data_IF_356634288586
#
_entry.id   IF_356634288586
#
_cell.length_a   1.000
_cell.length_b   1.000
_cell.length_c   1.000
_cell.angle_alpha   90.00
_cell.angle_beta   90.00
_cell.angle_gamma   90.00
#
_symmetry.space_group_name_H-M   'P 1'
#
loop_
_entity.id
_entity.type
_entity.pdbx_description
1 polymer ?
#
# COMPACT_ATOMS: atom_id res chain seq x y z
N UNK A 1 -23.91 41.25 48.17
CA UNK A 1 -24.22 41.41 46.62
C UNK A 1 -23.92 40.21 45.73
N UNK A 2 -24.57 39.77 44.92
CA UNK A 2 -24.47 38.27 44.31
C UNK A 2 -23.86 38.04 43.43
N UNK A 3 -22.27 37.14 43.27
CA UNK A 3 -21.29 36.58 42.26
C UNK A 3 -22.84 35.84 41.40
N UNK A 4 -23.57 36.44 40.64
CA UNK A 4 -23.96 36.32 39.56
C UNK A 4 -23.11 35.85 38.88
N UNK A 5 -23.12 34.23 38.42
CA UNK A 5 -23.02 33.50 37.44
C UNK A 5 -22.33 33.94 36.07
N UNK A 6 -20.93 33.27 36.08
CA UNK A 6 -20.06 33.27 34.73
C UNK A 6 -19.87 31.86 34.38
N UNK A 7 -20.35 31.41 33.92
CA UNK A 7 -20.23 29.66 33.66
C UNK A 7 -20.02 29.15 32.33
N UNK A 8 -21.30 29.91 31.59
CA UNK A 8 -21.56 29.62 30.33
C UNK A 8 -20.21 29.80 28.81
N UNK A 9 -19.87 30.80 29.33
CA UNK A 9 -18.82 31.57 28.14
C UNK A 9 -17.95 30.70 28.12
N UNK A 10 -16.89 30.17 29.14
CA UNK A 10 -15.66 29.76 29.26
C UNK A 10 -15.74 28.16 28.67
N UNK A 11 -17.30 27.48 28.93
CA UNK A 11 -17.11 26.20 28.64
C UNK A 11 -17.33 25.84 26.90
N UNK A 12 -18.35 26.80 26.41
CA UNK A 12 -18.01 27.08 24.72
C UNK A 12 -17.26 26.91 23.98
N UNK A 13 -16.30 28.30 24.72
CA UNK A 13 -14.89 28.14 24.47
C UNK A 13 -13.94 27.21 24.11
N UNK A 14 -13.84 26.26 25.55
CA UNK A 14 -13.55 25.39 25.49
C UNK A 14 -13.87 24.12 25.07
N UNK A 15 -14.67 23.87 24.50
CA UNK A 15 -15.35 22.83 24.01
C UNK A 15 -14.95 23.08 22.55
N UNK A 16 -15.04 24.38 22.12
CA UNK A 16 -14.46 24.72 20.60
C UNK A 16 -13.01 24.26 20.45
N UNK A 17 -12.14 24.58 21.27
CA UNK A 17 -10.56 24.42 21.35
C UNK A 17 -10.33 23.06 21.35
N UNK A 18 -11.25 22.24 22.06
CA UNK A 18 -11.12 20.66 22.41
C UNK A 18 -12.27 19.87 20.96
N UNK A 19 -12.55 20.53 19.94
CA UNK A 19 -13.17 20.08 19.03
C UNK A 19 -11.67 20.56 17.74
N UNK A 20 -11.03 21.86 17.85
CA UNK A 20 -10.16 21.62 17.42
C UNK A 20 -8.89 20.38 17.00
N UNK A 21 -8.74 20.28 18.90
CA UNK A 21 -7.41 19.44 19.03
C UNK A 21 -8.08 18.01 18.56
N UNK A 22 -9.14 17.70 18.53
CA UNK A 22 -9.45 16.40 18.05
C UNK A 22 -9.91 16.34 16.96
N UNK A 23 -10.06 17.33 16.22
CA UNK A 23 -9.71 17.16 14.54
C UNK A 23 -8.53 17.19 14.09
N UNK A 24 -7.68 18.17 14.70
CA UNK A 24 -6.32 17.73 14.08
C UNK A 24 -5.73 15.98 14.28
N UNK A 25 -5.86 16.14 15.86
CA UNK A 25 -5.71 14.37 15.95
C UNK A 25 -6.32 13.40 15.16
N UNK A 26 -6.94 13.73 14.35
CA UNK A 26 -8.14 12.30 13.60
C UNK A 26 -7.10 12.71 11.98
N UNK A 27 -6.96 13.90 12.21
CA UNK A 27 -5.64 14.57 10.69
C UNK A 27 -4.73 13.77 10.84
N UNK A 28 -3.76 13.85 12.02
CA UNK A 28 -2.69 12.90 12.22
C UNK A 28 -2.84 11.43 12.57
N UNK A 29 -4.03 11.02 11.95
CA UNK A 29 -4.54 9.46 12.43
C UNK A 29 -4.49 9.06 13.47
N UNK A 30 -4.09 10.23 14.74
CA UNK A 30 -3.86 9.21 15.89
C UNK A 30 -5.51 9.69 16.50
N UNK A 31 -6.77 8.35 16.10
CA UNK A 31 -7.84 8.09 16.46
C UNK A 31 -7.97 7.54 18.01
N UNK A 32 -7.09 6.91 18.53
CA UNK A 32 -7.28 6.53 19.94
C UNK A 32 -7.16 7.79 20.89
N UNK A 33 -5.99 8.67 20.35
CA UNK A 33 -6.27 10.26 21.53
C UNK A 33 -7.32 10.84 21.07
N UNK A 34 -7.83 11.32 20.15
CA UNK A 34 -9.23 11.46 19.70
C UNK A 34 -10.44 11.74 20.23
N UNK A 35 -10.63 10.12 20.22
CA UNK A 35 -11.97 9.31 21.16
C UNK A 35 -11.81 9.55 22.62
N UNK A 36 -10.18 9.52 22.64
CA UNK A 36 -10.14 9.66 24.69
C UNK A 36 -10.71 11.44 25.02
N UNK A 37 -10.43 12.29 23.89
CA UNK A 37 -10.97 13.90 24.28
C UNK A 37 -12.32 13.99 24.07
N UNK A 38 -12.79 13.29 22.83
CA UNK A 38 -14.62 13.14 22.72
C UNK A 38 -14.98 12.30 24.13
N UNK A 39 -14.86 11.31 24.76
CA UNK A 39 -14.84 10.45 25.97
C UNK A 39 -15.11 11.21 27.03
N UNK A 40 -14.00 11.92 27.58
CA UNK A 40 -13.41 12.59 28.33
C UNK A 40 -14.38 13.87 28.64
N UNK A 41 -14.16 14.51 27.89
CA UNK A 41 -14.51 16.23 28.07
C UNK A 41 -15.44 16.76 26.88
N UNK A 42 -16.38 15.57 25.81
CA UNK A 42 -17.62 16.47 24.95
C UNK A 42 -18.75 15.27 24.72
N UNK A 43 -18.56 14.40 24.25
CA UNK A 43 -19.65 13.62 23.68
C UNK A 43 -18.93 11.99 23.87
N UNK A 44 -19.76 10.95 24.38
CA UNK A 44 -18.98 9.54 24.64
C UNK A 44 -19.22 8.93 23.24
N UNK A 45 -20.53 9.16 23.07
CA UNK A 45 -21.19 8.46 21.51
C UNK A 45 -20.07 8.78 20.14
N UNK A 46 -19.48 10.26 20.03
CA UNK A 46 -19.01 10.10 18.92
C UNK A 46 -17.58 10.22 19.13
N UNK A 47 -17.10 9.48 20.73
CA UNK A 47 -15.68 8.68 20.32
C UNK A 47 -16.24 7.49 19.94
N UNK A 48 -16.89 6.53 19.83
CA UNK A 48 -17.10 5.31 19.58
C UNK A 48 -16.89 5.66 17.76
N UNK A 49 -17.87 6.32 16.96
CA UNK A 49 -17.44 6.73 15.80
C UNK A 49 -16.29 6.81 15.07
N UNK A 50 -15.60 7.63 15.70
CA UNK A 50 -13.96 8.18 15.74
C UNK A 50 -13.25 6.68 15.91
N UNK A 51 -13.54 5.59 17.01
CA UNK A 51 -12.57 4.54 16.72
C UNK A 51 -12.79 3.71 15.75
N UNK A 52 -14.18 3.85 15.52
CA UNK A 52 -14.74 2.88 14.47
C UNK A 52 -13.97 3.14 12.87
N UNK A 53 -13.99 4.46 12.73
CA UNK A 53 -13.46 5.00 11.68
C UNK A 53 -11.98 5.02 11.32
N UNK A 54 -11.14 4.91 13.06
CA UNK A 54 -9.59 4.19 12.72
C UNK A 54 -9.47 3.35 13.01
N UNK A 55 -10.23 2.24 12.58
CA UNK A 55 -10.68 0.87 12.47
C UNK A 55 -9.78 0.52 14.23
N UNK A 56 -9.98 1.06 15.32
CA UNK A 56 -9.52 1.17 16.12
C UNK A 56 -10.84 -0.14 17.55
N UNK A 57 -10.89 -1.54 16.51
CA UNK A 57 -12.14 -2.36 17.07
C UNK A 57 -12.09 -2.80 18.24
N UNK A 58 -10.76 -2.90 18.70
CA UNK A 58 -10.91 -3.69 20.09
C UNK A 58 -11.34 -2.50 21.35
N UNK A 59 -11.19 -1.08 21.02
CA UNK A 59 -11.13 -0.03 22.10
C UNK A 59 -12.60 0.50 22.28
N UNK A 60 -13.21 0.45 20.74
CA UNK A 60 -14.40 0.36 20.53
C UNK A 60 -15.41 -0.54 21.00
N UNK A 61 -15.09 -1.61 21.10
CA UNK A 61 -15.79 -2.69 21.76
C UNK A 61 -15.56 -2.70 22.85
N UNK A 62 -14.64 -2.17 23.92
CA UNK A 62 -14.71 -1.83 25.06
C UNK A 62 -15.27 -0.40 26.07
N UNK A 63 -15.63 0.36 24.92
CA UNK A 63 -16.33 1.10 25.07
C UNK A 63 -17.96 0.98 25.30
N UNK A 64 -18.15 0.33 24.12
CA UNK A 64 -19.46 -0.48 24.03
C UNK A 64 -20.56 -0.69 25.41
N UNK A 65 -19.49 -1.32 25.92
CA UNK A 65 -20.30 -1.42 27.31
C UNK A 65 -20.53 -0.27 28.57
N UNK A 66 -20.21 0.71 27.83
CA UNK A 66 -20.38 2.04 28.81
C UNK A 66 -21.05 2.81 28.28
N UNK A 67 -21.86 2.83 27.26
CA UNK A 67 -22.45 3.75 26.70
C UNK A 67 -24.01 2.99 26.03
N UNK A 68 -25.30 3.69 25.53
CA UNK A 68 -26.43 3.11 25.93
C UNK A 68 -26.69 2.10 24.65
N UNK A 69 -27.56 1.37 25.01
CA UNK A 69 -27.87 0.15 24.21
C UNK A 69 -27.97 0.61 22.30
N UNK A 70 -28.02 1.87 22.27
CA UNK A 70 -28.45 2.16 20.69
C UNK A 70 -27.11 2.30 19.96
N UNK A 71 -25.83 2.32 21.25
CA UNK A 71 -24.75 2.20 20.40
C UNK A 71 -24.33 1.00 19.64
N UNK A 72 -25.20 -0.06 20.51
CA UNK A 72 -24.84 -1.79 20.17
C UNK A 72 -25.64 -2.13 18.93
N UNK A 73 -26.33 -1.56 18.57
CA UNK A 73 -26.58 -1.87 17.19
C UNK A 73 -26.45 -1.23 16.00
N UNK A 74 -25.77 0.11 16.14
CA UNK A 74 -24.76 0.77 15.19
C UNK A 74 -23.44 -0.06 15.07
N UNK A 75 -23.26 -0.26 16.31
CA UNK A 75 -21.74 -1.06 16.20
C UNK A 75 -21.81 -2.50 15.60
N UNK A 76 -22.59 -3.30 15.77
CA UNK A 76 -23.03 -4.53 15.16
C UNK A 76 -23.12 -4.33 14.04
N UNK A 77 -24.11 -3.63 13.64
CA UNK A 77 -24.15 -3.40 11.68
C UNK A 77 -23.23 -2.82 11.01
N UNK A 78 -22.01 -1.85 11.93
CA UNK A 78 -20.65 -1.68 11.13
C UNK A 78 -20.29 -3.16 10.96
N UNK A 79 -20.15 -3.79 12.11
CA UNK A 79 -18.78 -5.06 12.26
C UNK A 79 -19.47 -5.81 10.61
N UNK A 80 -20.75 -6.00 10.90
CA UNK A 80 -21.40 -6.81 9.23
C UNK A 80 -21.05 -6.03 8.07
N UNK A 81 -21.00 -5.14 8.31
CA UNK A 81 -21.01 -3.92 6.74
C UNK A 81 -19.03 -3.98 6.57
N UNK A 82 -18.36 -4.18 7.13
CA UNK A 82 -16.91 -3.89 7.31
C UNK A 82 -16.18 -5.14 6.93
N UNK A 83 -16.83 -6.47 7.39
CA UNK A 83 -16.59 -7.80 6.66
C UNK A 83 -17.14 -8.16 5.40
N UNK A 84 -18.43 -7.55 5.16
CA UNK A 84 -18.23 -7.39 3.63
C UNK A 84 -17.16 -6.81 2.84
N UNK A 85 -17.11 -5.61 3.25
CA UNK A 85 -16.31 -4.64 2.58
C UNK A 85 -14.52 -5.35 2.71
N UNK A 86 -14.51 -6.17 3.57
CA UNK A 86 -13.08 -7.03 3.95
C UNK A 86 -12.88 -8.07 2.48
N UNK A 87 -14.07 -9.05 2.29
CA UNK A 87 -14.41 -9.49 1.47
C UNK A 87 -13.87 -9.16 0.15
N UNK A 88 -15.22 -7.83 0.12
CA UNK A 88 -14.77 -7.21 -1.69
C UNK A 88 -13.47 -6.74 -1.79
N UNK A 89 -12.81 -6.39 -0.93
CA UNK A 89 -11.37 -6.03 -0.82
C UNK A 89 -10.24 -6.53 -0.95
N UNK A 90 -10.44 -7.82 -0.42
CA UNK A 90 -10.01 -9.36 -1.37
C UNK A 90 -9.99 -9.44 -2.53
N UNK A 91 -10.80 -9.56 -3.12
CA UNK A 91 -11.57 -9.90 -4.31
C UNK A 91 -10.84 -8.79 -5.47
N UNK A 92 -11.13 -7.92 -5.06
CA UNK A 92 -10.56 -6.24 -5.57
C UNK A 92 -9.35 -6.53 -5.87
N UNK A 93 -8.39 -6.60 -4.88
CA UNK A 93 -6.84 -7.17 -4.35
C UNK A 93 -6.43 -8.63 -5.66
N UNK A 94 -7.41 -9.08 -5.49
CA UNK A 94 -6.51 -10.54 -6.30
C UNK A 94 -7.13 -10.28 -7.48
N UNK A 95 -7.46 -9.52 -8.12
CA UNK A 95 -8.08 -9.49 -9.73
C UNK A 95 -7.56 -8.33 -10.00
N UNK A 96 -6.69 -7.08 -9.34
CA UNK A 96 -5.57 -6.69 -9.90
C UNK A 96 -4.52 -7.15 -9.90
N UNK A 97 -3.76 -8.20 -9.08
CA UNK A 97 -2.67 -8.88 -8.73
C UNK A 97 -2.46 -9.33 -10.26
N UNK A 98 -3.61 -10.37 -10.19
CA UNK A 98 -3.95 -11.32 -11.60
C UNK A 98 -3.77 -10.27 -12.77
N UNK A 99 -4.44 -9.00 -12.85
CA UNK A 99 -4.14 -8.43 -14.37
C UNK A 99 -2.74 -8.30 -13.96
N UNK A 100 -2.32 -7.53 -13.20
CA UNK A 100 -1.12 -6.70 -13.13
C UNK A 100 0.23 -7.73 -13.86
N UNK A 101 0.38 -9.03 -13.03
CA UNK A 101 1.15 -10.43 -12.67
C UNK A 101 0.89 -10.83 -14.53
N UNK A 102 -0.34 -10.58 -14.77
CA UNK A 102 -0.07 -11.56 -16.19
C UNK A 102 0.59 -10.12 -17.66
N UNK A 103 0.12 -8.72 -16.80
CA UNK A 103 0.57 -8.16 -17.95
C UNK A 103 2.21 -7.58 -17.76
N UNK A 104 2.64 -7.89 -17.01
CA UNK A 104 3.88 -8.20 -16.61
C UNK A 104 5.01 -9.41 -17.41
N UNK A 105 4.53 -10.57 -16.75
CA UNK A 105 4.83 -11.92 -17.50
C UNK A 105 4.58 -11.48 -18.80
N UNK A 106 3.63 -11.20 -20.22
CA UNK A 106 3.76 -10.96 -21.21
C UNK A 106 4.76 -9.86 -21.59
N UNK A 107 5.16 -8.40 -20.83
CA UNK A 107 6.01 -7.88 -20.98
C UNK A 107 7.17 -8.45 -21.40
N UNK A 108 7.94 -9.09 -20.12
CA UNK A 108 8.99 -9.74 -20.10
C UNK A 108 9.12 -10.74 -21.30
N UNK A 109 8.11 -11.22 -21.41
CA UNK A 109 8.15 -12.34 -22.82
C UNK A 109 8.69 -11.06 -24.35
N UNK A 110 7.85 -10.24 -23.89
CA UNK A 110 8.02 -9.21 -25.65
C UNK A 110 9.52 -8.82 -25.38
N UNK A 111 9.56 -8.16 -24.03
CA UNK A 111 11.30 -8.16 -24.26
C UNK A 111 12.43 -8.87 -24.23
N UNK A 112 12.25 -10.31 -24.19
CA UNK A 112 13.16 -11.28 -24.20
C UNK A 112 13.02 -11.71 -25.95
N UNK A 113 11.73 -11.48 -26.44
CA UNK A 113 11.41 -11.76 -28.09
C UNK A 113 12.34 -10.25 -28.86
N UNK A 114 12.65 -9.39 -28.24
CA UNK A 114 13.17 -8.34 -28.76
C UNK A 114 14.40 -8.12 -28.77
N UNK A 115 15.24 -8.63 -27.68
CA UNK A 115 16.76 -8.84 -27.49
C UNK A 115 17.01 -10.20 -28.24
N UNK A 116 16.38 -11.45 -28.47
CA UNK A 116 16.55 -12.25 -29.40
C UNK A 116 16.66 -12.08 -30.77
N UNK A 117 15.82 -11.42 -31.29
CA UNK A 117 15.56 -10.52 -32.74
C UNK A 117 16.91 -9.61 -32.75
N UNK A 118 17.17 -8.74 -31.64
CA UNK A 118 17.94 -7.96 -32.13
C UNK A 118 19.15 -9.09 -32.24
N UNK A 119 19.71 -10.00 -31.19
CA UNK A 119 20.97 -10.90 -31.69
C UNK A 119 20.85 -11.34 -32.90
N UNK A 120 19.75 -11.87 -33.49
CA UNK A 120 19.74 -12.66 -34.90
C UNK A 120 20.47 -11.30 -35.85
N UNK A 121 19.43 -10.12 -35.56
CA UNK A 121 19.94 -8.98 -37.13
C UNK A 121 21.16 -8.86 -37.10
N UNK A 122 21.89 -8.80 -35.56
CA UNK A 122 23.16 -8.42 -35.56
C UNK A 122 24.22 -9.53 -35.97
N UNK A 123 23.99 -10.51 -36.07
CA UNK A 123 24.44 -12.16 -36.47
C UNK A 123 24.03 -12.07 -38.13
N UNK A 124 22.94 -11.72 -38.68
CA UNK A 124 22.94 -11.36 -39.89
C UNK A 124 23.45 -10.65 -40.26
N UNK A 125 23.37 -9.60 -39.85
CA UNK A 125 24.18 -8.01 -40.63
C UNK A 125 25.96 -8.01 -40.37
N UNK A 126 26.51 -8.52 -39.88
CA UNK A 126 28.04 -9.43 -39.92
C UNK A 126 28.57 -9.08 -41.49
N UNK A 127 27.77 -9.00 -42.58
CA UNK A 127 28.16 -8.56 -43.56
C UNK A 127 27.88 -7.46 -44.11
N UNK A 128 28.32 -6.14 -43.43
CA UNK A 128 28.14 -4.87 -43.98
C UNK A 128 29.17 -3.87 -42.94
N UNK A 129 30.24 -3.94 -42.93
CA UNK A 129 30.80 -2.61 -42.44
C UNK A 129 30.66 -1.43 -43.12
N UNK A 130 30.45 -0.43 -42.11
CA UNK A 130 31.13 1.22 -42.07
C UNK A 130 30.87 2.47 -41.79
N UNK A 131 31.36 2.82 -40.39
CA UNK A 131 31.71 4.12 -40.21
C UNK A 131 30.85 5.10 -39.85
N UNK A 132 29.93 5.72 -38.83
CA UNK A 132 30.04 7.20 -38.72
C UNK A 132 30.37 7.71 -37.10
N UNK A 133 31.56 8.53 -37.07
CA UNK A 133 31.81 9.31 -35.98
C UNK A 133 31.73 10.15 -35.91
N UNK A 134 31.30 11.30 -34.65
CA UNK A 134 31.50 12.47 -34.38
C UNK A 134 30.53 13.29 -34.44
N UNK A 135 30.52 13.99 -33.23
CA UNK A 135 29.77 15.16 -33.31
C UNK A 135 29.69 15.99 -31.50
N UNK A 136 30.74 15.70 -30.19
CA UNK A 136 30.34 16.10 -29.28
C UNK A 136 31.36 17.67 -29.24
N UNK A 137 30.02 18.65 -28.84
CA UNK A 137 30.29 20.18 -28.60
C UNK A 137 29.79 20.33 -27.93
N UNK A 138 30.63 20.36 -26.36
CA UNK A 138 30.20 20.98 -25.15
C UNK A 138 31.03 22.73 -24.98
N UNK A 139 29.61 23.29 -24.82
CA UNK A 139 29.79 24.79 -24.84
C UNK A 139 28.70 25.16 -23.57
N UNK A 140 28.97 25.63 -22.43
CA UNK A 140 27.32 26.23 -21.77
C UNK A 140 27.33 26.26 -20.06
N UNK A 141 28.00 26.81 -19.35
CA UNK A 141 27.03 27.28 -17.48
C UNK A 141 27.13 26.28 -16.58
N UNK A 142 27.69 26.30 -15.43
CA UNK A 142 27.63 25.91 -14.44
C UNK A 142 26.70 25.55 -13.46
N UNK A 143 26.31 26.81 -13.46
CA UNK A 143 25.55 27.46 -12.04
C UNK A 143 23.76 27.87 -11.96
N UNK A 144 23.42 27.56 -13.39
CA UNK A 144 21.77 27.22 -13.74
C UNK A 144 21.38 25.69 -13.40
N UNK A 145 22.52 24.90 -13.36
CA UNK A 145 22.39 23.18 -13.96
C UNK A 145 21.60 22.84 -12.76
N UNK A 146 21.89 23.12 -11.36
CA UNK A 146 21.12 22.19 -9.99
C UNK A 146 19.62 22.06 -10.32
N UNK A 147 19.20 22.99 -10.43
CA UNK A 147 17.51 23.26 -10.47
C UNK A 147 17.38 22.61 -11.79
N UNK A 148 17.51 22.89 -13.14
CA UNK A 148 17.21 22.00 -14.06
C UNK A 148 17.36 20.54 -14.38
N UNK A 149 18.53 20.20 -13.72
CA UNK A 149 18.62 18.82 -13.34
C UNK A 149 17.77 18.14 -12.25
N UNK A 150 17.37 18.60 -11.46
CA UNK A 150 16.50 18.89 -10.25
C UNK A 150 14.71 18.45 -10.54
N UNK A 151 14.55 19.37 -11.89
CA UNK A 151 12.95 18.80 -12.93
C UNK A 151 12.96 17.90 -14.04
N UNK A 152 14.92 18.21 -14.36
CA UNK A 152 14.80 16.42 -15.13
C UNK A 152 14.77 15.20 -14.75
N UNK A 153 15.18 14.79 -13.41
CA UNK A 153 15.98 13.81 -12.90
C UNK A 153 13.88 13.32 -12.66
N UNK A 154 13.46 14.70 -11.59
CA UNK A 154 11.87 14.25 -11.28
C UNK A 154 11.25 13.69 -12.44
N UNK A 155 11.03 14.38 -13.53
CA UNK A 155 10.99 14.18 -15.13
C UNK A 155 11.05 12.42 -15.48
N UNK A 156 12.27 12.06 -15.13
CA UNK A 156 12.88 10.94 -15.04
C UNK A 156 12.33 9.64 -14.58
N UNK A 157 12.34 10.51 -13.31
CA UNK A 157 11.85 9.16 -12.37
C UNK A 157 9.83 8.92 -12.38
N UNK A 158 9.50 10.07 -13.34
CA UNK A 158 8.29 10.12 -13.19
C UNK A 158 7.86 8.68 -14.78
N UNK A 159 9.01 8.35 -15.25
CA UNK A 159 8.77 7.78 -16.48
C UNK A 159 8.70 6.07 -15.93
N UNK A 160 8.95 5.95 -14.74
CA UNK A 160 9.73 4.70 -14.06
C UNK A 160 8.54 4.33 -13.42
N UNK A 161 7.55 4.95 -12.87
CA UNK A 161 6.56 4.86 -12.64
C UNK A 161 4.68 4.47 -13.48
N UNK A 162 5.11 4.88 -14.55
CA UNK A 162 4.01 5.00 -15.75
C UNK A 162 3.95 3.62 -16.28
N UNK A 163 2.41 3.41 -15.49
CA UNK A 163 2.14 1.88 -16.40
C UNK A 163 1.09 2.17 -17.53
N UNK A 164 1.85 2.90 -18.83
CA UNK A 164 1.72 3.20 -20.03
C UNK A 164 1.88 1.97 -20.60
N UNK A 165 0.73 1.07 -21.40
CA UNK A 165 1.12 0.02 -22.30
C UNK A 165 2.34 0.24 -23.46
N UNK A 166 2.73 -0.68 -23.49
CA UNK A 166 4.09 -0.56 -24.27
C UNK A 166 5.40 0.54 -24.45
N UNK A 167 5.03 0.86 -22.60
CA UNK A 167 6.21 1.74 -22.15
C UNK A 167 7.78 1.34 -22.03
N UNK A 168 8.92 2.06 -22.25
CA UNK A 168 10.11 1.51 -22.29
C UNK A 168 10.45 1.27 -20.44
N UNK A 169 9.56 1.23 -20.22
CA UNK A 169 9.48 1.08 -17.99
C UNK A 169 8.34 0.53 -17.65
N UNK A 170 7.66 -0.26 -18.46
CA UNK A 170 5.84 -0.53 -18.06
C UNK A 170 6.50 -1.75 -17.20
N UNK A 171 7.69 -2.71 -17.48
CA UNK A 171 7.56 -3.71 -16.30
C UNK A 171 8.36 -3.60 -14.61
N UNK A 172 9.15 -2.42 -14.92
CA UNK A 172 9.14 -1.83 -13.79
C UNK A 172 7.76 -1.09 -12.95
N UNK A 173 7.39 -0.09 -13.90
CA UNK A 173 5.56 0.46 -13.31
C UNK A 173 4.98 -0.65 -12.83
N UNK A 174 4.98 -1.88 -13.53
CA UNK A 174 4.10 -2.77 -12.79
C UNK A 174 4.58 -3.70 -11.56
N UNK A 175 5.82 -3.59 -11.43
CA UNK A 175 6.50 -4.26 -10.50
C UNK A 175 6.44 -3.63 -8.77
N UNK A 176 6.60 -1.91 -9.55
CA UNK A 176 6.62 -1.11 -8.34
C UNK A 176 4.93 -0.90 -7.85
N UNK A 177 4.04 -1.03 -8.55
CA UNK A 177 2.55 -1.17 -8.41
C UNK A 177 2.06 -2.21 -7.41
N UNK A 178 2.55 -3.67 -8.01
CA UNK A 178 2.81 -5.15 -7.49
C UNK A 178 3.25 -4.74 -5.94
N UNK A 179 4.46 -4.30 -6.04
CA UNK A 179 5.09 -3.82 -4.78
C UNK A 179 4.21 -3.32 -3.76
N UNK A 180 3.60 -1.86 -3.99
CA UNK A 180 2.55 -0.72 -3.11
C UNK A 180 1.15 -1.66 -2.89
N UNK A 181 0.72 -2.92 -3.60
CA UNK A 181 -0.47 -3.53 -3.64
C UNK A 181 -0.21 -4.35 -1.98
N UNK A 182 1.00 -5.07 -2.40
CA UNK A 182 1.73 -6.20 -1.30
C UNK A 182 2.04 -5.71 0.19
N UNK A 183 2.12 -4.09 0.38
CA UNK A 183 2.70 -2.99 1.39
C UNK A 183 1.69 -3.06 1.86
N UNK A 184 0.71 -2.65 0.87
CA UNK A 184 -1.17 -2.41 1.41
C UNK A 184 -1.64 -3.25 2.38
N UNK A 185 -1.52 -4.33 1.59
CA UNK A 185 -2.00 -5.91 2.48
C UNK A 185 -1.79 -6.15 3.63
N UNK A 186 0.19 -6.14 3.93
CA UNK A 186 0.86 -5.84 5.20
C UNK A 186 -0.23 -5.41 5.97
N UNK A 187 -0.84 -3.80 5.69
CA UNK A 187 -1.57 -2.93 7.20
C UNK A 187 -2.88 -3.74 7.20
N UNK A 188 -3.51 -3.67 5.78
CA UNK A 188 -4.56 -4.29 6.38
C UNK A 188 -4.87 -5.65 6.59
N UNK A 189 -3.56 -6.78 6.61
CA UNK A 189 -3.30 -7.43 7.98
C UNK A 189 -3.58 -7.63 9.62
N UNK A 190 -2.94 -6.33 9.57
CA UNK A 190 -2.94 -6.20 11.06
C UNK A 190 -4.45 -5.21 11.78
N UNK A 191 -5.27 -4.51 10.59
CA UNK A 191 -6.65 -4.79 10.69
C UNK A 191 -7.59 -5.94 10.80
N UNK A 192 -7.25 -6.46 10.16
CA UNK A 192 -8.15 -7.68 9.73
C UNK A 192 -7.90 -9.01 11.35
N UNK A 193 -6.60 -8.72 11.96
CA UNK A 193 -6.37 -9.58 13.18
C UNK A 193 -6.86 -8.72 14.29
N UNK A 194 -7.00 -7.64 13.97
CA UNK A 194 -8.13 -6.79 15.33
C UNK A 194 -9.35 -7.15 14.98
N UNK A 195 -9.73 -7.30 13.40
CA UNK A 195 -11.26 -7.40 13.65
C UNK A 195 -11.76 -8.79 13.98
N UNK A 196 -10.87 -9.76 13.89
CA UNK A 196 -10.90 -10.97 14.04
C UNK A 196 -11.29 -11.51 15.45
N UNK A 197 -10.27 -10.86 16.22
CA UNK A 197 -10.40 -10.60 18.16
C UNK A 197 -11.84 -10.02 18.32
N UNK A 198 -12.24 -9.08 17.61
CA UNK A 198 -13.40 -8.19 17.78
C UNK A 198 -14.71 -9.17 17.69
N UNK A 199 -14.23 -10.15 16.30
CA UNK A 199 -15.77 -10.97 16.10
C UNK A 199 -16.04 -12.39 16.92
N UNK A 200 -14.89 -12.85 17.73
CA UNK A 200 -14.52 -13.92 18.60
C UNK A 200 -15.31 -12.78 20.22
N UNK A 201 -14.69 -11.97 20.12
CA UNK A 201 -15.40 -11.27 21.56
C UNK A 201 -17.27 -11.23 21.71
N UNK A 202 -17.18 -10.88 20.45
CA UNK A 202 -19.06 -10.62 19.96
C UNK A 202 -19.54 -12.27 19.51
N UNK A 203 -18.70 -13.15 20.04
CA UNK A 203 -19.19 -14.76 19.55
C UNK A 203 -19.68 -15.07 18.15
N UNK A 204 -19.15 -13.95 17.40
CA UNK A 204 -20.24 -14.10 15.95
C UNK A 204 -18.76 -15.28 15.19
N UNK A 205 -18.52 -17.03 15.51
CA UNK A 205 -17.35 -18.37 15.19
C UNK A 205 -17.27 -17.79 13.67
N UNK A 206 -18.81 -18.15 13.48
CA UNK A 206 -18.90 -18.85 11.94
C UNK A 206 -18.33 -17.67 10.47
N UNK A 207 -18.43 -16.12 10.64
CA UNK A 207 -17.76 -15.08 10.70
C UNK A 207 -16.07 -15.21 10.45
N UNK A 208 -15.84 -15.39 11.85
CA UNK A 208 -14.61 -15.12 12.07
C UNK A 208 -13.71 -16.49 11.46
N UNK A 209 -14.53 -17.64 11.62
CA UNK A 209 -13.61 -18.56 10.37
C UNK A 209 -13.79 -18.63 9.69
N UNK A 210 -14.81 -17.98 8.48
CA UNK A 210 -14.35 -17.89 6.82
C UNK A 210 -13.94 -16.81 6.65
N UNK A 211 -13.91 -15.30 7.57
CA UNK A 211 -12.66 -14.44 7.07
C UNK A 211 -11.04 -15.14 6.80
N UNK A 212 -11.11 -15.71 8.22
CA UNK A 212 -9.63 -16.58 8.67
C UNK A 212 -9.48 -17.28 7.32
N UNK A 213 -10.04 -18.40 6.75
CA UNK A 213 -10.53 -19.13 5.68
C UNK A 213 -9.94 -18.17 4.66
N UNK A 214 -10.65 -17.05 3.84
CA UNK A 214 -10.89 -16.09 2.89
C UNK A 214 -9.20 -15.40 2.85
N UNK A 215 -8.66 -15.04 3.94
CA UNK A 215 -7.67 -14.32 4.00
C UNK A 215 -6.47 -15.18 4.27
N UNK A 216 -6.06 -16.70 4.82
CA UNK A 216 -5.48 -17.62 4.85
C UNK A 216 -5.67 -18.34 2.71
N UNK A 217 -6.35 -18.15 2.06
CA UNK A 217 -6.34 -18.77 1.03
C UNK A 217 -5.66 -17.20 -0.02
N UNK A 218 -6.19 -16.19 0.16
CA UNK A 218 -5.10 -14.97 0.05
C UNK A 218 -4.23 -15.22 -0.30
N UNK A 219 -3.91 -15.35 1.04
CA UNK A 219 -1.80 -14.93 1.87
C UNK A 219 -1.36 -16.49 0.42
N UNK A 220 -1.73 -17.12 0.53
CA UNK A 220 -1.50 -18.42 -0.48
C UNK A 220 -1.18 -17.95 -2.18
N UNK A 221 -2.11 -16.92 -2.10
CA UNK A 221 -2.23 -16.86 -3.32
C UNK A 221 -0.92 -15.89 -4.03
N UNK A 222 -0.87 -14.72 -2.38
CA UNK A 222 0.39 -14.05 -2.75
C UNK A 222 1.37 -14.69 -2.63
N UNK A 223 1.80 -15.91 -2.07
CA UNK A 223 2.99 -16.52 -1.90
C UNK A 223 3.33 -17.27 -3.20
N UNK A 224 2.09 -17.53 -3.92
CA UNK A 224 2.83 -18.12 -5.33
C UNK A 224 2.35 -17.51 -6.11
N UNK A 225 1.70 -16.18 -6.07
CA UNK A 225 2.78 -14.62 -7.08
C UNK A 225 3.53 -14.12 -6.49
N UNK A 226 4.11 -14.32 -5.43
CA UNK A 226 5.37 -13.65 -5.54
C UNK A 226 6.80 -13.95 -5.65
N UNK A 227 6.70 -15.74 -5.41
CA UNK A 227 7.23 -16.74 -6.69
C UNK A 227 7.80 -16.16 -8.24
N UNK A 228 6.62 -15.63 -8.80
CA UNK A 228 5.85 -15.64 -9.99
C UNK A 228 6.70 -14.33 -10.81
N UNK A 229 6.34 -13.14 -9.56
CA UNK A 229 6.45 -11.82 -10.10
C UNK A 229 7.78 -11.48 -9.54
N UNK A 230 9.18 -11.76 -8.78
CA UNK A 230 10.34 -11.59 -8.06
C UNK A 230 10.98 -12.69 -8.60
N UNK A 231 11.21 -12.34 -10.18
CA UNK A 231 12.62 -13.49 -10.53
C UNK A 231 14.32 -13.00 -10.54
N UNK A 232 15.17 -13.41 -10.45
CA UNK A 232 16.14 -12.89 -10.03
C UNK A 232 16.80 -12.09 -11.83
N UNK A 233 16.18 -12.00 -12.66
CA UNK A 233 16.31 -11.06 -13.08
C UNK A 233 14.56 -10.20 -13.29
N UNK A 234 14.99 -8.82 -12.70
CA UNK A 234 14.14 -8.40 -12.16
C UNK A 234 13.47 -7.02 -13.42
N UNK A 235 14.48 -6.30 -14.07
CA UNK A 235 14.09 -5.65 -15.30
C UNK A 235 15.19 -6.45 -16.03
N UNK A 236 14.76 -6.33 -17.41
CA UNK A 236 15.33 -6.58 -18.52
C UNK A 236 15.98 -5.22 -19.64
N UNK A 237 16.04 -4.15 -18.55
CA UNK A 237 16.35 -2.78 -19.09
C UNK A 237 15.12 -2.44 -20.56
N UNK A 238 15.41 -1.37 -21.08
CA UNK A 238 14.59 -0.76 -22.13
C UNK A 238 14.33 -1.80 -23.59
N UNK A 239 12.84 -1.90 -24.09
CA UNK A 239 12.35 -2.69 -25.13
C UNK A 239 13.67 -2.29 -26.34
N UNK A 240 14.02 -1.03 -26.18
CA UNK A 240 15.12 -1.09 -27.86
C UNK A 240 16.48 -0.90 -27.17
N UNK A 241 16.65 -1.62 -26.06
CA UNK A 241 18.50 -1.81 -26.19
C UNK A 241 19.03 -2.94 -26.45
N UNK A 242 19.88 -3.19 -27.68
CA UNK A 242 20.29 -4.04 -27.75
C UNK A 242 21.66 -4.26 -27.41
N UNK A 243 21.64 -4.71 -25.63
CA UNK A 243 22.35 -4.79 -25.06
C UNK A 243 22.75 -6.01 -24.71
N UNK A 244 23.75 -7.07 -24.70
CA UNK A 244 24.00 -8.49 -24.12
C UNK A 244 23.49 -8.54 -23.03
N UNK A 245 22.90 -9.74 -22.20
CA UNK A 245 22.68 -10.30 -21.16
C UNK A 245 24.33 -10.43 -20.20
N UNK A 246 23.99 -8.46 -19.88
CA UNK A 246 24.73 -8.36 -18.53
C UNK A 246 23.19 -8.67 -17.70
N UNK A 247 23.09 -9.86 -16.95
CA UNK A 247 22.10 -9.76 -15.74
C UNK A 247 22.35 -8.76 -14.96
N UNK A 248 21.05 -7.77 -14.39
CA UNK A 248 21.14 -6.69 -13.88
C UNK A 248 21.85 -6.82 -12.61
N UNK A 249 23.40 -6.67 -12.33
CA UNK A 249 24.25 -6.85 -11.11
C UNK A 249 24.19 -5.31 -11.09
N UNK A 250 24.47 -4.75 -10.10
CA UNK A 250 24.12 -2.97 -9.07
C UNK A 250 25.21 -2.61 -9.92
N UNK A 251 26.23 -2.95 -10.45
CA UNK A 251 27.84 -2.59 -10.66
C UNK A 251 27.89 -2.33 -12.17
N UNK A 252 27.23 -0.80 -12.70
CA UNK A 252 27.68 0.30 -13.49
C UNK A 252 26.87 1.31 -13.52
N UNK A 253 27.88 2.33 -13.30
CA UNK A 253 28.02 3.73 -12.68
C UNK A 253 27.11 4.92 -13.74
N UNK A 254 26.20 4.27 -14.32
CA UNK A 254 24.32 4.78 -14.50
C UNK A 254 23.58 4.67 -13.37
N UNK A 255 23.89 4.07 -12.60
CA UNK A 255 22.49 3.43 -12.01
C UNK A 255 22.07 4.02 -10.55
N UNK A 256 22.91 4.97 -10.48
CA UNK A 256 23.32 5.68 -8.60
C UNK A 256 21.84 6.25 -8.71
N UNK A 257 20.52 6.06 -9.13
CA UNK A 257 19.35 6.47 -8.69
C UNK A 257 18.26 5.47 -9.41
N UNK A 258 18.25 4.33 -8.91
CA UNK A 258 17.23 3.75 -9.30
C UNK A 258 16.27 3.01 -7.54
N UNK A 259 15.27 3.37 -7.59
CA UNK A 259 14.84 2.62 -6.39
C UNK A 259 15.25 1.35 -6.62
N UNK A 260 15.00 1.13 -5.36
CA UNK A 260 15.60 -0.56 -5.07
C UNK A 260 14.40 -0.73 -4.86
N UNK A 261 14.01 -1.73 -5.90
CA UNK A 261 12.58 -2.86 -4.86
C UNK A 261 12.57 -3.45 -4.23
N UNK A 262 12.55 -2.92 -3.00
CA UNK A 262 13.27 -4.15 -2.05
C UNK A 262 11.91 -5.60 -2.28
N UNK A 263 12.14 -6.81 -2.00
CA UNK A 263 11.45 -7.94 -1.78
C UNK A 263 10.85 -7.18 -0.48
N UNK A 264 8.89 -7.17 -0.97
CA UNK A 264 8.72 -7.05 0.49
C UNK A 264 8.66 -8.95 1.20
N UNK A 265 9.16 -8.44 2.68
CA UNK A 265 9.22 -8.87 3.55
C UNK A 265 7.81 -9.48 4.05
N UNK A 266 7.70 -10.42 3.55
CA UNK A 266 6.05 -11.31 3.82
C UNK A 266 5.93 -12.02 4.89
N UNK A 267 5.08 -11.35 5.55
CA UNK A 267 4.67 -12.78 6.98
C UNK A 267 3.87 -13.56 6.24
N UNK A 268 4.05 -14.44 5.66
CA UNK A 268 2.95 -15.70 5.13
C UNK A 268 2.72 -16.17 6.30
N UNK A 269 2.61 -16.16 7.57
CA UNK A 269 2.23 -17.46 8.82
C UNK A 269 0.80 -17.48 8.62
N UNK A 270 0.19 -18.62 8.41
CA UNK A 270 -1.02 -19.29 8.66
C UNK A 270 -1.97 -18.19 9.98
N UNK A 271 -2.83 -17.71 9.85
CA UNK A 271 -3.67 -17.05 10.66
C UNK A 271 -4.85 -18.27 11.75
N UNK A 272 -3.64 -18.41 12.91
CA UNK A 272 -4.08 -19.95 13.65
C UNK A 272 -4.42 -18.83 15.00
N UNK A 273 -6.21 -19.22 15.39
CA UNK A 273 -6.49 -19.16 16.52
C UNK A 273 -5.79 -20.05 17.45
N UNK A 274 -4.81 -19.24 18.17
CA UNK A 274 -4.58 -19.76 19.42
C UNK A 274 -4.97 -18.86 20.80
N UNK A 275 -6.65 -18.96 20.30
CA UNK A 275 -7.15 -18.48 22.16
C UNK A 275 -8.25 -19.82 22.15
N UNK A 276 -8.22 -21.11 22.03
CA UNK A 276 -8.73 -21.63 23.33
C UNK A 276 -8.12 -22.11 24.37
N UNK A 277 -6.81 -21.49 24.91
CA UNK A 277 -6.44 -21.93 26.10
C UNK A 277 -6.41 -20.67 27.29
N UNK A 278 -6.82 -19.24 26.63
CA UNK A 278 -6.81 -17.93 27.47
C UNK A 278 -8.83 -17.06 27.82
N UNK A 279 -9.36 -17.94 27.50
CA UNK A 279 -10.97 -17.80 27.40
C UNK A 279 -11.99 -18.71 28.06
N UNK A 280 -11.40 -19.59 28.47
CA UNK A 280 -12.08 -20.93 28.72
C UNK A 280 -11.31 -20.69 30.47
#
# INVERSE_FOLDING_TARGET
MCLKLVPDICIKSREKHLNILSSKLIELGNYGKAAKVYYKFLKSQEALKILVQGHEWIKAYKLLFKLPKEQFTFFTQTIYSRFENIFKQIEILTQNIISKKNRLLKVRDEKLLSQANCFDNLMSDSSSETSSMSGSSYSGSINTSKSRRKKTRKRQISKYYRTKIGGKYEDFALLHELYIIFLGFQKDEVEIIQFLKVLLMMNEWKMAEELIEKTNIFKRFLRESSTQIWTPVLHLGPINTCVPDVPFTSDQSSLENLPIIEIPTLNYDEIQINLFKKFI
#
